data_IF_547438724332
#
_entry.id   IF_547438724332
#
_cell.length_a   1.000
_cell.length_b   1.000
_cell.length_c   1.000
_cell.angle_alpha   90.00
_cell.angle_beta   90.00
_cell.angle_gamma   90.00
#
_symmetry.space_group_name_H-M   'P 1'
#
loop_
_entity.id
_entity.type
_entity.pdbx_description
1 polymer ?
#
# COMPACT_ATOMS: atom_id res chain seq x y z
N UNK A 1 -7.11 17.86 -21.86
CA UNK A 1 -8.16 18.66 -20.88
C UNK A 1 -7.24 19.03 -19.44
N UNK A 2 -6.85 17.75 -18.97
CA UNK A 2 -6.00 18.32 -17.78
C UNK A 2 -4.94 18.51 -17.81
N UNK A 3 -3.96 17.89 -19.21
CA UNK A 3 -2.94 18.19 -19.48
C UNK A 3 -2.38 19.58 -20.21
N UNK A 4 -3.68 20.54 -20.01
CA UNK A 4 -3.62 21.86 -20.85
C UNK A 4 -2.96 22.90 -20.01
N UNK A 5 -2.07 23.32 -19.99
CA UNK A 5 -1.36 23.92 -18.81
C UNK A 5 -2.42 25.20 -18.51
N UNK A 6 -3.12 25.43 -19.01
CA UNK A 6 -4.54 26.31 -18.56
C UNK A 6 -5.24 25.63 -17.32
N UNK A 7 -5.20 24.52 -17.42
CA UNK A 7 -5.79 23.65 -16.47
C UNK A 7 -5.93 24.10 -15.10
N UNK A 8 -4.61 23.96 -14.55
CA UNK A 8 -3.85 24.26 -13.15
C UNK A 8 -4.38 25.97 -13.01
N UNK A 9 -4.56 26.95 -14.02
CA UNK A 9 -5.01 28.05 -13.50
C UNK A 9 -6.34 28.36 -13.30
N UNK A 10 -6.98 27.34 -13.68
CA UNK A 10 -8.73 27.41 -13.45
C UNK A 10 -8.72 27.54 -11.77
N UNK A 11 -10.13 28.19 -11.43
CA UNK A 11 -10.50 28.56 -10.54
C UNK A 11 -11.47 26.37 -10.34
N UNK A 12 -11.71 25.84 -8.73
CA UNK A 12 -11.59 24.53 -8.63
C UNK A 12 -13.39 24.83 -9.22
N UNK A 13 -14.30 25.44 -8.84
CA UNK A 13 -15.74 25.54 -9.69
C UNK A 13 -15.62 25.44 -10.84
N UNK A 14 -14.63 26.19 -11.76
CA UNK A 14 -14.68 26.12 -13.47
C UNK A 14 -14.06 24.80 -14.04
N UNK A 15 -13.08 24.29 -13.27
CA UNK A 15 -12.65 22.87 -13.49
C UNK A 15 -13.80 22.03 -13.25
N UNK A 16 -14.80 22.31 -11.89
CA UNK A 16 -15.64 21.15 -11.38
C UNK A 16 -17.15 21.41 -13.00
N UNK A 17 -16.89 22.59 -13.18
CA UNK A 17 -17.92 22.36 -14.64
C UNK A 17 -17.72 22.32 -15.68
N UNK A 18 -16.77 21.92 -15.97
CA UNK A 18 -16.11 21.39 -17.23
C UNK A 18 -16.50 20.05 -17.10
N UNK A 19 -15.46 19.91 -15.78
CA UNK A 19 -16.19 17.92 -15.91
C UNK A 19 -17.39 17.48 -15.36
N UNK A 20 -18.43 17.93 -15.25
CA UNK A 20 -19.38 17.83 -14.85
C UNK A 20 -20.09 17.31 -16.36
N UNK A 21 -19.96 18.15 -17.46
CA UNK A 21 -20.16 18.06 -19.14
C UNK A 21 -19.56 16.94 -19.44
N UNK A 22 -18.81 15.80 -19.15
CA UNK A 22 -18.37 14.91 -18.94
C UNK A 22 -18.83 13.59 -18.11
N UNK A 23 -19.66 13.66 -17.32
CA UNK A 23 -19.93 12.58 -16.44
C UNK A 23 -20.94 11.94 -17.82
N UNK A 24 -20.17 10.14 -17.51
CA UNK A 24 -20.99 9.18 -18.26
C UNK A 24 -22.17 8.50 -17.33
N UNK A 25 -23.25 8.42 -18.65
CA UNK A 25 -24.06 7.78 -17.82
C UNK A 25 -24.77 6.07 -18.51
N UNK A 26 -24.26 4.90 -17.71
CA UNK A 26 -24.64 4.23 -18.28
C UNK A 26 -26.51 3.58 -18.18
N UNK A 27 -26.39 2.45 -19.11
CA UNK A 27 -28.31 1.97 -19.65
C UNK A 27 -28.63 1.69 -18.12
N UNK A 28 -28.51 1.70 -16.77
CA UNK A 28 -28.50 1.09 -15.68
C UNK A 28 -29.18 2.29 -15.25
N UNK A 29 -28.54 3.40 -15.42
CA UNK A 29 -28.51 5.57 -14.82
C UNK A 29 -27.50 5.17 -13.53
N UNK A 30 -26.13 4.56 -13.89
CA UNK A 30 -24.85 4.90 -12.71
C UNK A 30 -24.39 6.11 -13.68
N UNK A 31 -23.63 6.84 -12.79
CA UNK A 31 -22.78 7.87 -13.78
C UNK A 31 -21.36 7.86 -13.38
N UNK A 32 -20.63 7.81 -14.03
CA UNK A 32 -19.09 7.73 -14.08
C UNK A 32 -18.08 8.81 -14.28
N UNK A 33 -17.60 9.31 -13.61
CA UNK A 33 -16.34 10.47 -14.16
C UNK A 33 -14.90 9.60 -13.84
N UNK A 34 -14.09 10.71 -15.20
CA UNK A 34 -12.39 9.92 -14.82
C UNK A 34 -12.01 11.55 -14.17
N UNK A 35 -11.64 11.75 -12.96
CA UNK A 35 -11.28 13.00 -12.12
C UNK A 35 -9.24 12.68 -11.83
N UNK A 36 -9.80 12.63 -9.95
CA UNK A 36 -8.52 12.97 -9.61
C UNK A 36 -8.12 11.76 -9.18
N UNK A 37 -6.73 12.22 -9.11
CA UNK A 37 -5.90 10.50 -9.22
C UNK A 37 -5.62 10.06 -10.30
N UNK A 38 -6.30 10.57 -11.34
CA UNK A 38 -6.44 9.80 -12.84
C UNK A 38 -7.36 8.63 -12.66
N UNK A 39 -8.10 8.60 -11.72
CA UNK A 39 -9.03 7.64 -11.57
C UNK A 39 -10.68 7.49 -11.84
N UNK A 40 -11.70 6.49 -12.47
CA UNK A 40 -12.74 6.63 -12.33
C UNK A 40 -13.47 6.67 -10.86
N UNK A 41 -14.18 7.34 -11.19
CA UNK A 41 -15.06 7.88 -9.99
C UNK A 41 -16.81 7.06 -10.31
N UNK A 42 -17.88 6.61 -8.98
CA UNK A 42 -18.57 6.01 -9.39
C UNK A 42 -19.19 6.91 -8.54
N UNK A 43 -20.40 7.52 -9.17
CA UNK A 43 -21.51 8.30 -7.67
C UNK A 43 -22.22 7.03 -7.22
N UNK A 44 -22.35 7.35 -6.07
CA UNK A 44 -23.52 6.29 -5.30
C UNK A 44 -24.40 7.10 -5.05
N UNK A 45 -26.04 6.26 -5.36
CA UNK A 45 -27.40 7.15 -5.36
C UNK A 45 -27.74 7.28 -4.17
N UNK A 46 -27.07 6.47 -3.05
CA UNK A 46 -27.83 6.17 -1.43
C UNK A 46 -27.24 7.40 -0.50
N UNK A 47 -26.28 7.85 -1.07
CA UNK A 47 -25.52 9.22 -0.11
C UNK A 47 -24.78 9.99 -0.94
N UNK A 48 -24.66 10.06 -2.41
CA UNK A 48 -24.22 11.54 -3.14
C UNK A 48 -23.12 11.08 -3.68
N UNK A 49 -22.26 10.61 -2.91
CA UNK A 49 -20.68 10.46 -2.78
C UNK A 49 -20.18 9.63 -4.00
N UNK A 50 -18.88 10.50 -4.23
CA UNK A 50 -18.24 9.55 -5.87
C UNK A 50 -17.28 8.77 -5.18
N UNK A 51 -17.25 7.60 -5.45
CA UNK A 51 -16.25 6.37 -4.89
C UNK A 51 -15.46 6.41 -6.29
N UNK A 52 -13.95 5.70 -5.63
CA UNK A 52 -13.33 5.25 -7.32
C UNK A 52 -13.37 3.85 -7.22
N UNK A 53 -13.78 3.80 -8.27
CA UNK A 53 -14.21 2.17 -8.91
C UNK A 53 -13.67 2.42 -10.41
N UNK A 54 -13.42 0.88 -10.47
CA UNK A 54 -12.84 0.88 -11.99
C UNK A 54 -14.20 0.51 -12.99
N UNK A 55 -14.24 1.16 -13.77
CA UNK A 55 -15.35 1.22 -15.13
C UNK A 55 -15.51 -0.75 -15.63
N UNK A 56 -16.89 -0.45 -15.26
CA UNK A 56 -17.21 -1.62 -16.38
C UNK A 56 -16.57 -1.96 -17.16
N UNK A 57 -15.81 -2.98 -18.07
CA UNK A 57 -15.95 -3.88 -19.56
C UNK A 57 -16.30 -3.94 -20.30
N UNK A 58 -16.31 -3.73 -21.86
CA UNK A 58 -17.44 -3.88 -22.82
C UNK A 58 -18.87 -3.63 -23.19
N UNK A 59 -18.80 -2.47 -21.58
CA UNK A 59 -20.24 -1.31 -21.31
C UNK A 59 -19.98 -0.39 -22.81
N UNK A 60 -20.44 -0.42 -23.89
CA UNK A 60 -20.44 1.02 -24.85
C UNK A 60 -21.17 1.78 -24.04
N UNK A 61 -20.86 2.72 -23.88
CA UNK A 61 -20.73 4.11 -23.03
C UNK A 61 -21.58 4.67 -23.65
N UNK A 62 -23.00 5.14 -23.91
CA UNK A 62 -23.73 5.83 -25.28
C UNK A 62 -24.23 7.08 -25.13
N UNK A 63 -24.27 7.67 -24.00
CA UNK A 63 -24.51 9.00 -23.33
C UNK A 63 -23.31 9.39 -22.86
N UNK A 64 -22.78 10.75 -22.95
CA UNK A 64 -22.45 12.05 -22.55
C UNK A 64 -23.64 12.61 -21.91
N UNK A 65 -24.48 12.51 -21.07
CA UNK A 65 -25.50 13.50 -20.32
C UNK A 65 -24.84 14.71 -19.81
N UNK A 66 -25.85 16.10 -20.21
CA UNK A 66 -25.22 16.79 -19.02
C UNK A 66 -25.90 16.96 -18.14
N UNK A 67 -25.62 16.50 -17.38
CA UNK A 67 -25.86 16.56 -15.57
C UNK A 67 -25.22 17.85 -14.45
N UNK A 68 -26.32 18.57 -14.52
CA UNK A 68 -25.70 19.46 -13.95
C UNK A 68 -25.60 19.36 -12.42
N UNK A 69 -25.11 18.10 -12.20
CA UNK A 69 -24.70 17.72 -10.37
C UNK A 69 -23.17 18.45 -10.14
N UNK A 70 -23.30 19.39 -9.62
CA UNK A 70 -22.58 19.97 -8.29
C UNK A 70 -21.29 18.79 -8.19
N UNK A 71 -19.91 18.92 -8.64
CA UNK A 71 -18.62 17.80 -8.10
C UNK A 71 -18.16 18.60 -6.77
N UNK A 72 -18.03 17.36 -6.11
CA UNK A 72 -17.18 17.41 -4.83
C UNK A 72 -15.76 17.99 -5.59
N UNK A 73 -15.34 19.31 -4.37
CA UNK A 73 -13.30 19.25 -5.00
C UNK A 73 -12.72 17.85 -4.79
N UNK A 74 -13.31 16.94 -3.99
CA UNK A 74 -12.44 15.82 -4.38
C UNK A 74 -12.69 14.87 -5.03
N UNK A 75 -12.93 15.36 -6.50
CA UNK A 75 -13.26 13.99 -7.90
C UNK A 75 -12.62 15.19 -8.54
N UNK A 76 -12.55 16.53 -8.16
CA UNK A 76 -11.57 17.27 -9.50
C UNK A 76 -10.55 17.12 -9.50
N UNK A 77 -9.98 16.75 -10.88
CA UNK A 77 -8.27 16.76 -10.57
C UNK A 77 -7.48 17.91 -10.68
N UNK A 78 -6.62 18.24 -10.00
CA UNK A 78 -5.52 19.67 -9.82
C UNK A 78 -4.37 19.42 -10.80
N UNK A 79 -4.35 18.66 -11.85
CA UNK A 79 -3.07 18.25 -12.79
C UNK A 79 -2.12 17.35 -12.42
N UNK A 80 -1.67 18.15 -11.14
CA UNK A 80 -0.54 17.14 -10.56
C UNK A 80 -0.58 15.50 -10.41
N UNK A 81 -1.76 15.51 -10.20
CA UNK A 81 -2.75 14.03 -10.23
C UNK A 81 -2.63 13.11 -11.28
N UNK A 82 -2.75 13.81 -12.60
CA UNK A 82 -2.56 13.26 -13.47
C UNK A 82 -1.04 12.57 -14.10
N UNK A 83 -0.04 13.57 -13.36
CA UNK A 83 1.62 12.70 -13.53
C UNK A 83 1.68 12.05 -12.28
N UNK A 84 1.24 11.49 -10.98
CA UNK A 84 1.99 10.32 -9.82
C UNK A 84 2.14 9.16 -10.83
N UNK A 85 3.18 8.76 -10.76
CA UNK A 85 3.39 7.63 -11.22
C UNK A 85 3.16 6.31 -10.64
N UNK A 86 1.80 5.67 -11.17
CA UNK A 86 1.34 4.64 -10.85
C UNK A 86 2.27 3.66 -9.74
N UNK A 87 1.81 3.46 -8.57
CA UNK A 87 2.72 2.69 -7.59
C UNK A 87 2.17 1.66 -8.49
N UNK A 88 3.22 0.45 -7.82
CA UNK A 88 3.35 -1.21 -8.20
C UNK A 88 2.51 -1.81 -7.42
N UNK A 89 1.17 -2.44 -6.89
CA UNK A 89 0.56 -3.32 -5.85
C UNK A 89 1.27 -4.62 -6.50
N UNK A 90 1.95 -5.00 -7.37
CA UNK A 90 2.68 -6.48 -7.87
C UNK A 90 3.05 -6.55 -6.59
N UNK A 91 3.06 -7.71 -5.85
CA UNK A 91 3.72 -8.05 -4.16
C UNK A 91 4.97 -8.85 -5.14
N UNK A 92 6.35 -8.77 -4.47
CA UNK A 92 7.45 -9.40 -4.32
C UNK A 92 7.29 -10.70 -4.91
N UNK A 93 5.73 -11.62 -5.80
CA UNK A 93 5.62 -12.86 -5.51
C UNK A 93 5.39 -12.65 -6.98
N UNK A 94 6.71 -13.55 -7.86
CA UNK A 94 6.51 -13.48 -9.03
C UNK A 94 8.31 -13.25 -9.38
N UNK A 95 8.35 -11.91 -10.50
CA UNK A 95 10.01 -11.82 -10.69
C UNK A 95 10.62 -11.34 -9.06
N UNK A 96 11.58 -11.64 -8.66
CA UNK A 96 12.59 -11.70 -7.55
C UNK A 96 13.12 -10.45 -7.72
N UNK A 97 13.67 -9.37 -7.00
CA UNK A 97 14.17 -8.43 -6.69
C UNK A 97 15.28 -8.40 -7.40
N UNK A 98 15.89 -7.28 -8.67
CA UNK A 98 16.69 -7.52 -9.94
C UNK A 98 18.63 -7.64 -8.81
N UNK A 99 18.92 -8.86 -8.93
CA UNK A 99 20.15 -9.40 -8.35
C UNK A 99 21.14 -7.99 -8.01
N UNK A 100 21.36 -7.22 -9.07
CA UNK A 100 22.45 -5.54 -8.99
C UNK A 100 21.93 -4.98 -7.63
N UNK A 101 20.95 -4.99 -7.57
CA UNK A 101 19.61 -3.91 -6.11
C UNK A 101 20.13 -4.65 -4.66
N UNK A 102 19.65 -6.25 -4.92
CA UNK A 102 20.18 -7.08 -3.59
C UNK A 102 21.19 -6.82 -3.38
N UNK A 103 22.42 -7.07 -4.28
CA UNK A 103 23.95 -6.77 -3.83
C UNK A 103 24.35 -5.37 -3.36
N UNK A 104 23.82 -3.99 -4.21
CA UNK A 104 24.11 -3.47 -3.15
C UNK A 104 23.53 -2.48 -1.70
N UNK A 105 22.26 -3.73 -1.76
CA UNK A 105 21.63 -3.94 -0.46
C UNK A 105 22.07 -4.06 0.90
N UNK A 106 22.82 -5.45 0.18
CA UNK A 106 23.82 -6.02 0.65
C UNK A 106 25.05 -5.45 1.38
N UNK A 107 25.82 -4.75 0.77
CA UNK A 107 26.77 -4.23 0.78
C UNK A 107 26.85 -3.16 2.09
N UNK A 108 25.43 -2.33 1.73
CA UNK A 108 24.75 -1.16 2.61
C UNK A 108 24.49 -1.75 3.85
N UNK A 109 23.77 -2.64 4.25
CA UNK A 109 23.49 -3.59 5.31
C UNK A 109 24.44 -4.08 5.95
N UNK A 110 25.69 -4.46 5.47
CA UNK A 110 26.79 -5.03 6.44
C UNK A 110 27.79 -3.99 6.95
N UNK A 111 27.66 -2.67 5.74
CA UNK A 111 28.20 -1.36 6.10
C UNK A 111 27.65 -0.23 7.68
N UNK A 112 25.65 -0.85 7.49
CA UNK A 112 25.06 -0.57 8.67
C UNK A 112 25.67 -1.50 9.90
N UNK A 113 25.40 -2.55 9.83
CA UNK A 113 25.50 -3.62 11.06
C UNK A 113 26.76 -3.68 11.43
N UNK A 114 27.94 -2.86 11.17
CA UNK A 114 29.45 -2.48 11.57
C UNK A 114 29.29 -1.34 12.90
N UNK A 115 28.21 -0.29 12.69
CA UNK A 115 27.84 0.69 13.36
C UNK A 115 27.45 0.04 15.37
N UNK A 116 27.91 1.46 15.91
CA UNK A 116 27.98 0.50 17.79
C UNK A 116 25.87 1.13 17.45
N UNK A 117 25.44 -0.19 18.60
CA UNK A 117 24.06 0.46 18.83
C UNK A 117 24.30 1.33 19.95
N UNK A 118 25.21 1.57 20.99
CA UNK A 118 25.04 2.75 21.81
C UNK A 118 25.25 4.36 20.62
N UNK A 119 26.08 3.85 19.85
CA UNK A 119 25.80 5.34 18.93
C UNK A 119 24.61 5.32 18.19
N UNK A 120 24.27 4.31 17.90
CA UNK A 120 22.39 3.83 17.33
C UNK A 120 21.66 3.22 17.89
N UNK A 121 20.89 3.65 19.30
CA UNK A 121 20.10 2.41 19.63
C UNK A 121 18.91 2.37 18.76
N UNK A 122 18.20 1.27 18.99
CA UNK A 122 16.97 0.97 18.55
C UNK A 122 15.72 1.52 18.90
N UNK A 123 15.22 2.37 18.26
CA UNK A 123 14.37 3.21 18.57
C UNK A 123 12.64 3.02 18.85
N UNK A 124 12.80 2.39 17.49
CA UNK A 124 11.70 2.07 16.30
C UNK A 124 12.04 0.38 16.39
N UNK A 125 10.98 -0.45 15.55
CA UNK A 125 10.97 -1.72 15.08
C UNK A 125 11.36 -2.76 15.99
N UNK A 126 11.16 -2.37 16.99
CA UNK A 126 11.83 -3.66 19.21
C UNK A 126 10.99 -4.81 18.60
N UNK A 127 9.58 -4.81 17.53
CA UNK A 127 9.23 -6.28 17.41
C UNK A 127 9.90 -7.21 16.11
N UNK A 128 10.81 -6.58 15.40
CA UNK A 128 11.53 -7.19 14.14
C UNK A 128 13.04 -7.61 14.71
N UNK A 129 13.58 -6.46 15.36
CA UNK A 129 14.95 -6.63 15.25
C UNK A 129 15.78 -6.67 17.03
N UNK A 130 17.03 -7.69 16.98
CA UNK A 130 17.12 -7.57 18.06
C UNK A 130 17.67 -6.63 19.29
N UNK A 131 17.59 -6.38 20.23
CA UNK A 131 17.34 -4.82 20.94
C UNK A 131 19.12 -4.46 20.67
N UNK A 132 20.47 -5.56 20.67
CA UNK A 132 21.89 -5.00 20.16
C UNK A 132 21.66 -4.75 18.22
N UNK A 133 20.87 -4.76 17.36
CA UNK A 133 20.88 -4.29 16.16
C UNK A 133 21.06 -2.33 16.14
N UNK A 134 22.23 -2.11 15.55
CA UNK A 134 21.89 -0.54 15.33
C UNK A 134 20.74 -0.06 14.62
N UNK A 135 20.12 1.06 14.97
CA UNK A 135 18.84 1.33 13.96
C UNK A 135 19.57 2.01 12.79
N UNK A 136 21.12 2.08 12.57
CA UNK A 136 21.31 1.93 10.81
C UNK A 136 20.76 1.11 9.91
N UNK A 137 20.91 -0.25 10.58
CA UNK A 137 19.75 -1.32 10.13
C UNK A 137 18.32 -1.57 10.20
N UNK A 138 17.85 -0.81 10.94
CA UNK A 138 16.23 -0.87 10.91
C UNK A 138 15.90 0.33 9.77
N UNK A 139 16.65 1.25 9.71
CA UNK A 139 16.34 2.27 8.74
C UNK A 139 16.46 1.81 6.96
N UNK A 140 17.82 0.92 6.83
CA UNK A 140 17.59 0.10 5.82
C UNK A 140 15.99 -0.56 5.65
N UNK A 141 15.51 -1.33 6.80
CA UNK A 141 14.73 -2.36 6.41
C UNK A 141 13.39 -0.91 6.43
N UNK A 142 13.48 -0.34 7.15
CA UNK A 142 12.19 0.25 7.15
C UNK A 142 12.09 0.88 6.07
N UNK A 143 12.79 1.36 5.62
CA UNK A 143 12.50 2.61 3.78
C UNK A 143 12.56 1.33 2.85
N UNK A 144 12.90 -0.03 3.02
CA UNK A 144 12.61 -0.64 2.05
C UNK A 144 11.06 -1.06 2.08
N UNK A 145 10.75 -1.49 3.04
CA UNK A 145 9.13 -1.55 3.74
C UNK A 145 7.71 -0.72 3.58
N UNK A 146 8.76 0.52 4.06
CA UNK A 146 7.81 1.31 4.00
C UNK A 146 7.80 2.01 2.11
N UNK A 147 8.33 1.90 1.27
CA UNK A 147 8.63 2.19 0.17
C UNK A 147 7.71 0.85 -1.11
N UNK A 148 7.36 -0.05 -0.22
CA UNK A 148 6.69 -1.41 -1.05
C UNK A 148 5.26 -0.67 -0.40
N UNK A 149 4.78 -0.54 -2.03
CA UNK A 149 3.11 -0.63 -0.90
C UNK A 149 2.29 -2.14 -1.17
N UNK A 150 3.10 -3.16 -1.30
CA UNK A 150 2.60 -4.61 -0.83
C UNK A 150 3.61 -5.57 -0.37
N UNK A 151 4.37 -5.69 0.52
CA UNK A 151 5.60 -5.51 1.29
C UNK A 151 5.52 -7.67 1.29
N UNK A 152 5.02 -8.29 0.57
CA UNK A 152 4.57 -9.78 0.49
C UNK A 152 5.55 -10.39 -0.57
N UNK A 153 6.11 -11.25 -0.21
CA UNK A 153 7.53 -11.33 -1.02
C UNK A 153 7.74 -12.93 -1.31
N UNK A 154 8.23 -13.34 -2.06
CA UNK A 154 8.56 -15.25 -2.21
C UNK A 154 9.53 -15.32 -1.55
N UNK A 155 8.89 -16.69 -0.56
CA UNK A 155 9.59 -17.36 0.47
C UNK A 155 11.06 -17.55 0.62
N UNK A 156 11.76 -17.77 -0.90
CA UNK A 156 13.21 -17.26 -1.55
C UNK A 156 13.72 -16.18 -1.91
N UNK A 157 12.57 -15.46 -1.46
CA UNK A 157 13.39 -13.81 -1.92
C UNK A 157 14.93 -13.27 -0.62
N UNK A 158 15.92 -13.31 -2.00
CA UNK A 158 16.60 -12.80 -1.55
C UNK A 158 17.40 -11.23 -0.87
N UNK A 159 16.72 -10.63 -1.09
CA UNK A 159 16.52 -9.31 -0.30
C UNK A 159 16.38 -9.29 1.06
N UNK A 160 15.22 -10.11 1.32
CA UNK A 160 14.98 -10.17 3.19
C UNK A 160 16.17 -11.12 3.51
N UNK A 161 16.58 -12.08 2.65
CA UNK A 161 17.42 -12.82 3.69
C UNK A 161 18.72 -11.81 4.08
N UNK A 162 18.47 -10.70 3.36
CA UNK A 162 19.88 -9.98 3.81
C UNK A 162 20.17 -9.64 5.58
N UNK A 163 19.00 -9.60 5.78
CA UNK A 163 18.45 -9.18 6.92
C UNK A 163 18.93 -10.35 8.30
N UNK A 164 18.78 -11.51 7.86
CA UNK A 164 18.57 -12.81 8.75
C UNK A 164 19.35 -12.88 9.81
N UNK A 165 20.48 -12.42 9.93
CA UNK A 165 21.43 -12.08 11.33
C UNK A 165 20.94 -11.19 12.28
N UNK A 166 20.29 -10.13 11.67
CA UNK A 166 19.96 -9.14 13.11
C UNK A 166 17.76 -9.20 13.49
N UNK A 167 17.77 -10.27 12.42
CA UNK A 167 16.18 -10.39 13.14
C UNK A 167 15.55 -11.07 14.22
N UNK A 168 14.87 -10.14 15.42
CA UNK A 168 15.13 -10.91 16.55
C UNK A 168 14.34 -12.67 16.72
N UNK A 169 13.80 -12.67 15.56
CA UNK A 169 13.13 -14.39 15.40
C UNK A 169 13.41 -14.79 13.82
N UNK A 170 13.58 -15.58 13.88
CA UNK A 170 13.65 -16.46 12.20
C UNK A 170 12.24 -15.86 11.56
N UNK A 171 12.15 -15.67 10.40
CA UNK A 171 11.06 -14.93 9.41
C UNK A 171 10.09 -16.30 9.41
N UNK A 172 8.85 -16.07 9.54
CA UNK A 172 7.71 -16.85 8.94
C UNK A 172 8.45 -17.89 8.19
N UNK A 173 8.49 -19.23 7.91
CA UNK A 173 9.46 -20.14 7.27
C UNK A 173 8.53 -21.11 6.21
N UNK A 174 9.31 -21.64 5.24
CA UNK A 174 9.05 -22.29 3.97
C UNK A 174 7.72 -22.16 3.61
N UNK A 175 6.88 -20.92 3.99
CA UNK A 175 5.78 -20.86 3.09
C UNK A 175 6.37 -19.49 2.14
N UNK A 176 5.28 -20.30 0.61
CA UNK A 176 5.93 -19.09 -0.69
C UNK A 176 6.11 -18.07 -0.66
N UNK A 177 4.87 -17.50 0.53
CA UNK A 177 4.57 -15.86 0.28
C UNK A 177 5.13 -15.31 2.15
N UNK A 178 6.06 -14.39 1.88
CA UNK A 178 6.53 -13.93 3.39
C UNK A 178 5.29 -12.39 3.58
N UNK A 179 4.38 -12.72 4.52
CA UNK A 179 3.78 -11.61 4.45
C UNK A 179 4.10 -10.69 5.20
N UNK A 180 5.09 -9.32 5.29
CA UNK A 180 5.25 -8.34 5.82
C UNK A 180 4.94 -7.37 6.68
N UNK A 181 4.64 -6.45 7.55
CA UNK A 181 4.13 -5.05 7.75
C UNK A 181 4.69 -4.28 6.94
N UNK A 182 4.05 -3.30 6.29
CA UNK A 182 4.04 -1.60 6.03
C UNK A 182 4.11 -1.08 7.19
N UNK A 183 5.51 -0.30 7.84
CA UNK A 183 5.78 0.39 8.90
C UNK A 183 5.37 1.88 7.95
N UNK A 184 5.02 2.88 9.24
CA UNK A 184 4.38 4.17 9.18
C UNK A 184 5.41 5.27 9.05
N UNK A 185 5.51 6.15 8.46
CA UNK A 185 6.75 7.20 8.40
C UNK A 185 7.01 7.44 9.57
N UNK A 186 6.36 6.99 10.51
CA UNK A 186 6.84 7.71 11.59
C UNK A 186 7.61 6.92 12.59
N UNK A 187 8.22 5.81 12.29
CA UNK A 187 9.04 4.54 12.49
C UNK A 187 9.94 5.06 12.55
N UNK A 188 10.42 5.65 10.66
CA UNK A 188 11.54 6.31 10.62
C UNK A 188 12.00 7.17 11.04
N UNK A 189 11.02 8.34 11.15
CA UNK A 189 11.24 9.76 11.80
C UNK A 189 11.65 9.40 12.81
N UNK A 190 11.77 8.73 13.73
CA UNK A 190 11.30 8.16 15.18
C UNK A 190 12.62 7.98 15.63
N UNK A 191 13.66 7.55 14.52
CA UNK A 191 15.13 6.90 14.12
C UNK A 191 15.88 8.11 14.61
N UNK A 192 15.64 9.19 13.76
CA UNK A 192 16.08 10.73 13.20
C UNK A 192 16.10 11.48 14.78
N UNK A 193 14.71 11.89 15.10
CA UNK A 193 14.10 12.37 16.02
C UNK A 193 14.97 12.12 17.36
N UNK A 194 14.64 10.93 17.74
CA UNK A 194 15.60 10.74 19.05
C UNK A 194 17.10 10.95 19.27
N UNK A 195 17.89 10.60 17.96
CA UNK A 195 18.99 11.43 17.61
C UNK A 195 19.18 13.15 18.13
N UNK A 196 18.49 13.37 17.24
CA UNK A 196 18.13 15.09 17.73
C UNK A 196 18.39 15.75 19.09
N UNK A 197 17.29 14.37 19.52
CA UNK A 197 16.76 14.62 21.08
C UNK A 197 17.84 14.91 21.96
N UNK A 198 18.69 13.91 21.71
CA UNK A 198 20.03 13.57 22.35
C UNK A 198 21.12 14.63 21.79
N UNK A 199 20.62 15.09 21.38
CA UNK A 199 21.89 16.23 20.79
C UNK A 199 23.11 15.86 20.17
N UNK A 200 22.69 14.64 19.48
CA UNK A 200 23.61 13.99 18.79
C UNK A 200 22.70 14.11 17.27
N UNK A 201 23.07 15.52 16.54
CA UNK A 201 22.91 15.78 15.33
C UNK A 201 23.27 15.03 14.04
N UNK A 202 25.07 14.65 14.36
CA UNK A 202 25.70 14.09 13.55
C UNK A 202 25.63 12.45 12.89
N UNK A 203 24.59 11.68 14.43
CA UNK A 203 23.76 10.30 13.97
C UNK A 203 22.73 10.43 13.42
N UNK A 204 21.74 11.91 13.74
CA UNK A 204 20.98 11.85 13.14
C UNK A 204 20.67 12.31 11.48
N UNK A 205 21.74 12.99 11.06
CA UNK A 205 21.93 13.20 10.00
C UNK A 205 22.79 11.95 9.34
N UNK A 206 23.33 11.02 9.83
CA UNK A 206 23.83 9.75 9.25
C UNK A 206 22.44 8.93 9.32
N UNK A 207 21.91 8.59 9.97
CA UNK A 207 20.28 8.06 9.88
C UNK A 207 19.59 8.51 8.46
N UNK A 208 19.25 9.60 8.50
CA UNK A 208 18.91 10.29 6.99
C UNK A 208 19.55 9.72 6.08
N UNK A 209 20.64 9.88 5.81
CA UNK A 209 21.40 9.52 4.76
C UNK A 209 21.40 7.99 4.66
N UNK A 210 21.36 7.36 5.57
CA UNK A 210 20.93 5.58 5.02
C UNK A 210 19.73 5.36 4.54
N UNK A 211 19.03 6.31 4.97
CA UNK A 211 17.21 5.85 4.40
C UNK A 211 17.62 6.58 2.89
N UNK A 212 18.16 7.63 2.71
CA UNK A 212 18.41 8.36 1.38
C UNK A 212 19.05 7.35 0.18
N UNK A 213 20.08 7.06 0.83
CA UNK A 213 21.32 5.76 0.07
C UNK A 213 19.95 4.90 -0.14
N UNK A 214 18.90 4.24 0.84
CA UNK A 214 18.84 3.11 0.46
C UNK A 214 17.93 3.64 -0.58
N UNK A 215 17.06 4.62 -0.51
CA UNK A 215 15.82 4.74 -1.52
C UNK A 215 16.75 5.26 -2.62
N UNK A 216 17.77 5.91 -3.23
CA UNK A 216 18.50 5.92 -4.20
C UNK A 216 18.54 4.74 -4.75
N UNK A 217 19.21 3.35 -3.94
CA UNK A 217 19.16 2.15 -5.16
C UNK A 217 17.67 1.83 -5.03
N UNK A 218 16.51 1.90 -4.55
CA UNK A 218 15.58 1.19 -4.85
C UNK A 218 14.80 1.91 -5.72
N UNK A 219 15.41 3.35 -6.28
CA UNK A 219 14.74 4.04 -7.60
C UNK A 219 14.65 3.05 -8.73
N UNK A 220 16.05 2.36 -8.27
CA UNK A 220 16.19 1.57 -9.94
C UNK A 220 15.05 0.32 -10.43
N UNK A 221 14.06 0.23 -9.14
CA UNK A 221 12.90 -0.74 -9.49
C UNK A 221 11.99 -0.09 -9.58
N UNK A 222 10.75 -0.41 -10.45
CA UNK A 222 9.41 0.47 -10.40
C UNK A 222 8.85 0.21 -9.73
N UNK A 223 8.73 -1.13 -8.47
CA UNK A 223 8.07 -1.48 -7.22
C UNK A 223 7.64 -0.19 -6.39
N UNK A 224 8.95 0.40 -5.97
CA UNK A 224 9.52 0.71 -4.87
C UNK A 224 9.57 2.71 -5.22
N UNK A 225 9.74 2.88 -6.37
CA UNK A 225 10.11 3.98 -7.00
C UNK A 225 9.34 5.10 -6.79
N UNK A 226 7.78 5.16 -6.54
CA UNK A 226 6.97 6.48 -6.10
C UNK A 226 7.55 6.51 -5.08
N UNK A 227 7.32 6.00 -3.65
CA UNK A 227 7.72 6.89 -2.62
C UNK A 227 9.66 6.81 -2.12
N UNK A 228 9.95 5.63 -2.91
CA UNK A 228 11.59 5.87 -2.62
C UNK A 228 12.21 7.88 -3.68
N UNK A 229 11.12 8.14 -4.36
CA UNK A 229 11.12 9.51 -4.56
C UNK A 229 10.88 10.51 -3.63
N UNK A 230 9.52 10.08 -3.23
CA UNK A 230 9.15 10.60 -2.09
C UNK A 230 10.04 10.74 -1.08
N UNK A 231 10.39 10.08 -0.61
CA UNK A 231 11.39 9.71 0.63
C UNK A 231 12.73 10.56 0.54
N UNK A 232 13.09 10.52 -0.57
CA UNK A 232 14.52 11.12 -1.32
C UNK A 232 14.02 12.58 -0.92
N UNK A 233 12.83 13.21 -1.91
CA UNK A 233 12.52 14.37 -1.48
C UNK A 233 12.10 15.05 -0.18
N UNK A 234 11.87 14.34 0.63
CA UNK A 234 11.78 14.71 2.11
C UNK A 234 13.14 14.76 2.82
N UNK A 235 14.09 14.27 2.34
CA UNK A 235 14.89 13.95 3.17
C UNK A 235 16.46 14.62 2.52
N UNK A 236 16.61 14.92 1.24
CA UNK A 236 17.76 15.11 0.80
C UNK A 236 17.90 16.98 1.08
N UNK A 237 16.97 17.51 1.35
CA UNK A 237 17.44 18.74 1.36
C UNK A 237 17.56 18.95 3.42
N UNK A 238 17.68 18.34 3.97
CA UNK A 238 18.04 17.88 5.46
C UNK A 238 19.40 17.38 4.85
N UNK A 239 20.17 16.62 4.31
CA UNK A 239 21.33 16.49 4.12
C UNK A 239 22.26 17.93 3.05
N UNK A 240 21.43 18.60 2.47
CA UNK A 240 22.27 19.40 2.18
C UNK A 240 22.24 20.76 2.79
N UNK A 241 21.19 21.00 3.43
CA UNK A 241 21.32 22.11 4.28
C UNK A 241 20.53 21.72 6.01
N UNK A 242 21.65 21.02 6.82
CA UNK A 242 21.08 20.59 8.12
C UNK A 242 20.80 21.85 8.92
N UNK A 243 19.42 21.65 9.18
CA UNK A 243 18.92 22.54 9.59
C UNK A 243 17.83 21.92 10.47
N UNK A 244 17.90 20.79 11.38
CA UNK A 244 16.25 20.55 11.66
C UNK A 244 15.66 22.01 12.90
N UNK A 245 14.75 21.35 13.44
CA UNK A 245 13.34 22.22 13.79
C UNK A 245 14.21 22.21 15.79
N UNK A 246 13.43 22.70 16.21
CA UNK A 246 13.72 22.77 17.81
C UNK A 246 13.75 21.12 17.85
N UNK A 247 14.86 20.91 18.86
CA UNK A 247 15.77 19.28 18.83
C UNK A 247 14.64 19.08 20.15
N UNK A 248 13.67 19.87 20.70
CA UNK A 248 11.98 18.94 21.77
C UNK A 248 10.72 19.14 20.69
N UNK A 249 11.10 19.53 19.49
CA UNK A 249 9.87 18.83 18.83
C UNK A 249 9.52 17.26 18.74
N UNK A 250 8.18 17.24 18.69
CA UNK A 250 8.08 15.76 18.85
C UNK A 250 7.93 15.14 17.19
N UNK A 251 7.98 13.51 17.72
CA UNK A 251 8.47 12.90 16.36
C UNK A 251 7.15 13.54 15.02
N UNK A 252 5.81 13.92 15.77
CA UNK A 252 4.71 14.18 14.61
C UNK A 252 5.11 15.66 13.84
N UNK A 253 5.60 16.36 14.60
CA UNK A 253 6.48 17.76 14.06
C UNK A 253 7.19 17.38 12.67
N UNK A 254 8.47 16.49 13.14
CA UNK A 254 9.28 16.12 12.17
C UNK A 254 8.89 15.79 10.99
N UNK A 255 7.63 14.41 11.33
CA UNK A 255 6.93 14.01 10.36
C UNK A 255 5.94 15.10 9.11
N UNK A 256 5.81 15.45 9.59
CA UNK A 256 5.18 16.96 9.00
C UNK A 256 5.99 17.62 8.28
N UNK A 257 7.22 18.45 8.86
CA UNK A 257 8.29 19.07 7.87
C UNK A 257 8.72 18.09 6.72
N UNK A 258 8.86 16.83 6.86
CA UNK A 258 9.55 16.01 6.12
C UNK A 258 8.20 15.39 4.92
N UNK A 259 6.65 15.41 5.13
CA UNK A 259 5.90 15.69 4.53
C UNK A 259 5.72 16.96 3.47
N UNK A 260 5.67 17.71 4.55
CA UNK A 260 5.56 19.25 3.90
C UNK A 260 6.29 19.35 2.31
N UNK A 261 7.87 19.32 2.63
CA UNK A 261 9.07 18.86 1.26
C UNK A 261 8.31 18.14 0.16
N UNK A 262 7.59 17.25 0.41
CA UNK A 262 7.14 16.30 -0.83
C UNK A 262 6.43 17.27 -1.80
N UNK A 263 6.75 17.24 -3.30
CA UNK A 263 5.75 17.85 -4.34
C UNK A 263 4.43 17.30 -4.70
N UNK A 264 3.51 17.89 -4.72
CA UNK A 264 1.80 17.73 -5.21
C UNK A 264 1.83 16.33 -6.21
N UNK A 265 3.12 16.04 -7.41
CA UNK A 265 2.63 14.91 -8.20
C UNK A 265 3.20 13.85 -7.37
N UNK A 266 3.39 13.63 -6.18
CA UNK A 266 3.73 12.40 -5.47
C UNK A 266 2.26 12.37 -4.51
N UNK A 267 1.27 12.82 -4.70
CA UNK A 267 0.55 12.52 -3.51
C UNK A 267 -0.25 11.20 -3.72
N UNK A 268 -0.62 10.75 -4.57
CA UNK A 268 -0.54 9.37 -4.48
C UNK A 268 0.47 8.23 -4.13
N UNK A 269 1.63 8.32 -4.08
CA UNK A 269 2.75 7.98 -2.92
C UNK A 269 2.26 8.22 -1.65
N UNK A 270 2.23 9.21 -0.83
CA UNK A 270 1.71 9.95 0.50
C UNK A 270 0.17 9.48 1.14
N UNK A 271 -0.24 8.75 0.13
CA UNK A 271 -2.09 8.80 0.48
C UNK A 271 -1.91 7.89 1.84
N UNK A 272 -1.11 6.81 2.29
CA UNK A 272 -1.02 5.96 3.31
C UNK A 272 -0.34 6.51 4.61
N UNK A 273 -0.14 7.84 4.24
CA UNK A 273 0.21 8.82 5.33
C UNK A 273 -0.27 10.18 5.61
N UNK A 274 -1.23 10.61 4.30
CA UNK A 274 -1.45 11.85 4.53
C UNK A 274 -3.43 12.09 4.60
N UNK A 275 -3.89 10.43 4.01
CA UNK A 275 -5.23 10.48 4.08
C UNK A 275 -5.54 8.92 3.56
N UNK A 276 -5.24 8.17 4.90
CA UNK A 276 -5.71 6.63 5.59
C UNK A 276 -6.88 6.08 4.29
N UNK A 277 -8.04 6.77 4.32
CA UNK A 277 -9.47 6.71 4.13
C UNK A 277 -9.52 6.75 2.39
N UNK A 278 -8.77 7.44 1.36
CA UNK A 278 -8.65 7.82 0.82
C UNK A 278 -7.33 6.50 -0.08
N UNK A 279 -6.66 6.30 1.27
CA UNK A 279 -5.50 5.46 1.01
C UNK A 279 -6.54 3.79 0.45
N UNK A 280 -7.27 3.65 1.34
CA UNK A 280 -7.94 2.41 1.38
C UNK A 280 -9.09 2.37 -0.41
N UNK A 281 -9.50 3.58 0.30
CA UNK A 281 -10.43 3.42 -1.27
C UNK A 281 -9.18 3.34 -2.84
N UNK A 282 -8.25 3.64 -2.80
CA UNK A 282 -7.43 3.80 -3.71
C UNK A 282 -7.26 2.15 -3.97
N UNK A 283 -6.62 1.19 -2.65
CA UNK A 283 -5.95 0.30 -3.13
C UNK A 283 -7.33 -0.69 -3.24
N UNK A 284 -8.74 -0.62 -3.27
CA UNK A 284 -9.76 -1.37 -3.27
C UNK A 284 -10.12 -1.27 -4.49
N UNK A 285 -9.71 0.29 -5.52
CA UNK A 285 -9.81 0.75 -6.74
C UNK A 285 -8.57 -0.49 -7.58
N UNK A 286 -7.45 -0.17 -6.96
CA UNK A 286 -6.31 -1.60 -7.63
C UNK A 286 -6.86 -2.86 -7.53
N UNK A 287 -7.61 -3.94 -6.35
CA UNK A 287 -7.76 -4.73 -6.24
C UNK A 287 -8.96 -5.00 -7.29
N UNK A 288 -10.37 -4.29 -7.58
CA UNK A 288 -11.50 -4.58 -8.54
C UNK A 288 -10.54 -4.58 -9.95
N UNK A 289 -9.73 -3.59 -10.36
CA UNK A 289 -9.00 -3.66 -11.75
C UNK A 289 -8.18 -4.87 -11.68
N UNK A 290 -7.43 -5.35 -11.09
CA UNK A 290 -6.61 -6.63 -10.73
C UNK A 290 -7.71 -8.01 -10.86
N UNK A 291 -8.79 -7.78 -10.57
CA UNK A 291 -9.76 -8.77 -10.66
C UNK A 291 -10.28 -8.80 -11.76
N UNK A 292 -9.78 -7.92 -13.05
CA UNK A 292 -11.03 -7.33 -14.21
C UNK A 292 -10.71 -8.75 -15.21
N UNK A 293 -9.96 -9.61 -14.69
CA UNK A 293 -9.84 -10.95 -15.94
C UNK A 293 -11.42 -11.55 -15.78
N UNK A 294 -11.78 -11.65 -13.98
CA UNK A 294 -13.31 -12.10 -14.13
C UNK A 294 -14.45 -11.60 -14.65
N UNK A 295 -15.54 -12.10 -14.38
CA UNK A 295 -16.55 -11.96 -15.30
C UNK A 295 -17.00 -10.68 -14.26
N UNK A 296 -17.23 -11.05 -13.32
CA UNK A 296 -17.64 -9.68 -11.89
C UNK A 296 -16.63 -9.83 -10.75
N UNK A 297 -15.54 -8.83 -11.45
CA UNK A 297 -14.49 -8.13 -10.46
C UNK A 297 -14.93 -8.04 -9.14
N UNK A 298 -16.35 -7.17 -9.05
CA UNK A 298 -16.62 -6.60 -7.58
C UNK A 298 -17.57 -8.22 -6.83
N UNK A 299 -18.02 -9.07 -7.02
CA UNK A 299 -18.63 -10.00 -6.31
C UNK A 299 -17.00 -10.56 -6.21
N UNK A 300 -16.01 -11.05 -7.15
CA UNK A 300 -14.73 -11.22 -6.53
C UNK A 300 -14.17 -10.87 -6.09
N UNK A 301 -14.09 -8.88 -5.50
CA UNK A 301 -13.43 -8.45 -4.84
C UNK A 301 -14.04 -8.48 -3.46
N UNK A 302 -15.97 -8.27 -3.32
CA UNK A 302 -15.95 -8.73 -2.38
C UNK A 302 -16.05 -10.41 -1.33
N UNK A 303 -15.25 -11.25 -1.77
CA UNK A 303 -14.94 -11.98 -1.29
C UNK A 303 -13.71 -12.11 -0.45
N UNK A 304 -12.89 -11.09 -0.65
CA UNK A 304 -11.49 -10.79 -0.19
C UNK A 304 -11.84 -10.02 0.58
N UNK A 305 -13.03 -8.85 0.62
CA UNK A 305 -13.22 -8.03 1.79
C UNK A 305 -13.83 -8.83 2.98
N UNK A 306 -14.84 -9.93 2.42
CA UNK A 306 -15.38 -10.83 3.57
C UNK A 306 -14.63 -11.46 4.99
N UNK A 307 -12.69 -11.61 4.18
CA UNK A 307 -11.71 -12.10 5.46
C UNK A 307 -11.50 -10.84 5.91
N UNK A 308 -11.88 -9.98 6.32
CA UNK A 308 -11.17 -8.24 6.80
C UNK A 308 -11.93 -8.47 8.20
N UNK A 309 -11.44 -8.19 9.25
CA UNK A 309 -11.81 -7.99 10.43
C UNK A 309 -12.91 -6.34 10.10
N UNK A 310 -13.96 -6.41 10.45
CA UNK A 310 -15.16 -5.66 10.48
C UNK A 310 -16.24 -5.63 11.73
N UNK A 311 -15.09 -5.99 12.98
CA UNK A 311 -16.11 -6.11 13.79
C UNK A 311 -16.91 -4.79 14.30
N UNK A 312 -16.16 -3.39 13.97
CA UNK A 312 -17.31 -1.86 13.93
C UNK A 312 -18.50 -2.05 13.23
N UNK A 313 -18.42 -2.47 12.20
CA UNK A 313 -19.67 -2.77 11.00
C UNK A 313 -19.41 -1.11 10.00
N UNK A 314 -17.82 -1.12 10.09
CA UNK A 314 -17.63 0.36 9.20
C UNK A 314 -17.19 0.22 7.76
N UNK A 315 -16.85 -1.10 7.56
CA UNK A 315 -16.73 -1.03 5.73
C UNK A 315 -17.69 -0.68 4.92
N UNK A 316 -19.16 -1.08 5.26
CA UNK A 316 -20.35 -0.99 3.84
C UNK A 316 -20.33 0.35 3.76
N UNK A 317 -20.29 0.86 4.70
CA UNK A 317 -20.25 2.71 4.91
C UNK A 317 -18.91 3.38 3.66
N UNK A 318 -18.07 2.75 3.53
CA UNK A 318 -16.97 2.97 2.43
C UNK A 318 -16.78 2.13 0.96
N UNK A 319 -17.51 1.09 0.49
CA UNK A 319 -18.00 0.80 -0.21
C UNK A 319 -18.80 1.20 -1.51
N UNK A 320 -18.48 1.28 -2.67
CA UNK A 320 -19.65 2.00 -3.61
C UNK A 320 -20.49 1.02 -3.43
N UNK A 321 -21.83 1.51 -4.09
CA UNK A 321 -23.22 0.74 -3.73
C UNK A 321 -23.29 -0.39 -4.56
N UNK A 322 -22.17 -0.96 -5.77
CA UNK A 322 -22.33 -2.29 -6.01
C UNK A 322 -21.45 -2.91 -5.39
N UNK A 323 -20.18 -2.68 -5.32
CA UNK A 323 -19.73 -3.64 -3.87
C UNK A 323 -20.36 -3.79 -2.67
N UNK A 324 -20.64 -2.73 -2.32
CA UNK A 324 -21.44 -2.90 -0.26
C UNK A 324 -22.24 -4.33 -0.93
N UNK A 325 -23.63 -4.01 -2.17
CA UNK A 325 -24.71 -5.17 -2.19
C UNK A 325 -23.93 -6.74 -2.42
N UNK A 326 -22.31 -6.71 -3.40
CA UNK A 326 -21.82 -7.93 -3.09
C UNK A 326 -21.76 -8.43 -2.14
N UNK A 327 -20.98 -7.36 -1.32
CA UNK A 327 -20.78 -7.44 0.11
C UNK A 327 -21.80 -8.12 1.33
N UNK A 328 -22.51 -7.74 1.04
CA UNK A 328 -24.02 -7.55 1.72
C UNK A 328 -24.55 -8.85 1.56
N UNK A 329 -24.30 -9.71 0.43
CA UNK A 329 -24.94 -10.60 0.20
C UNK A 329 -24.33 -11.82 0.10
N UNK A 330 -22.68 -11.84 0.60
CA UNK A 330 -22.19 -12.68 1.57
C UNK A 330 -22.21 -12.56 2.90
N UNK A 331 -22.47 -11.42 3.17
CA UNK A 331 -23.02 -11.24 4.54
C UNK A 331 -24.30 -11.97 5.17
N UNK A 332 -25.36 -11.47 4.61
CA UNK A 332 -26.41 -12.55 4.34
C UNK A 332 -26.76 -14.05 4.39
N UNK A 333 -25.57 -14.70 3.51
CA UNK A 333 -25.24 -15.89 3.33
C UNK A 333 -24.50 -16.44 4.51
N UNK A 334 -24.05 -15.97 5.55
CA UNK A 334 -23.14 -15.97 7.02
C UNK A 334 -21.41 -16.54 5.83
N UNK A 335 -21.50 -15.99 5.00
CA UNK A 335 -19.55 -16.01 4.33
C UNK A 335 -18.91 -15.22 4.32
N UNK A 336 -19.21 -13.89 5.53
CA UNK A 336 -18.07 -13.04 6.10
C UNK A 336 -17.93 -13.63 7.58
N UNK A 337 -16.61 -14.43 7.45
CA UNK A 337 -16.03 -14.93 8.95
C UNK A 337 -14.51 -14.50 8.80
N UNK A 338 -14.32 -13.96 10.24
CA UNK A 338 -12.99 -13.38 10.35
C UNK A 338 -11.60 -14.17 10.31
N UNK A 339 -11.25 -14.04 9.17
CA UNK A 339 -9.37 -14.34 9.56
C UNK A 339 -8.87 -13.51 10.28
N UNK A 340 -8.99 -12.27 10.79
CA UNK A 340 -8.36 -11.46 11.01
C UNK A 340 -9.12 -10.91 12.82
N UNK A 341 -8.45 -10.94 13.88
CA UNK A 341 -9.38 -11.02 14.76
C UNK A 341 -8.71 -9.39 15.25
N UNK A 342 -9.43 -8.76 16.51
CA UNK A 342 -9.47 -7.62 16.99
C UNK A 342 -8.43 -7.67 18.22
N UNK A 343 -7.93 -8.71 18.44
CA UNK A 343 -6.96 -9.01 19.79
C UNK A 343 -6.34 -10.31 19.24
N UNK A 344 -5.00 -10.44 19.54
CA UNK A 344 -4.14 -11.45 19.49
C UNK A 344 -4.92 -12.16 20.65
N UNK A 345 -4.93 -13.31 20.47
CA UNK A 345 -4.88 -14.81 21.82
C UNK A 345 -4.19 -15.70 21.82
N UNK A 346 -2.80 -15.21 22.64
CA UNK A 346 -2.75 -14.64 23.91
C UNK A 346 -2.06 -13.02 23.16
N UNK A 347 -2.48 -11.87 24.36
CA UNK A 347 -1.97 -10.77 24.48
C UNK A 347 0.05 -10.92 22.98
N UNK A 348 -0.23 -10.53 21.86
CA UNK A 348 1.47 -10.14 21.29
C UNK A 348 1.46 -11.41 20.48
N UNK A 349 0.30 -12.21 20.15
CA UNK A 349 1.08 -14.16 19.63
C UNK A 349 0.21 -13.60 18.25
N UNK A 350 0.49 -14.63 17.00
CA UNK A 350 -0.24 -14.26 15.86
C UNK A 350 -2.17 -14.63 15.87
N UNK A 351 -2.81 -13.95 15.17
CA UNK A 351 -4.21 -14.05 14.92
C UNK A 351 -4.65 -15.85 14.52
N UNK A 352 -5.08 -16.20 15.57
CA UNK A 352 -5.27 -17.76 14.91
C UNK A 352 -6.64 -17.68 13.65
N UNK A 353 -6.14 -17.96 12.91
CA UNK A 353 -7.58 -17.96 11.62
C UNK A 353 -8.52 -18.50 11.82
N UNK A 354 -9.96 -17.93 11.99
CA UNK A 354 -11.31 -18.75 12.02
C UNK A 354 -11.46 -19.63 10.61
N UNK A 355 -12.46 -20.28 11.17
CA UNK A 355 -13.13 -21.34 9.71
C UNK A 355 -13.65 -19.81 8.48
N UNK A 356 -12.31 -20.33 7.41
CA UNK A 356 -12.30 -18.92 6.50
C UNK A 356 -13.78 -18.90 5.73
N UNK A 357 -14.29 -17.96 5.40
CA UNK A 357 -15.14 -17.67 4.26
C UNK A 357 -14.94 -18.75 3.08
N UNK A 358 -15.60 -19.61 2.15
CA UNK A 358 -15.27 -20.01 1.00
C UNK A 358 -14.66 -18.90 0.07
N UNK A 359 -13.77 -19.00 -0.58
CA UNK A 359 -13.24 -17.47 -1.31
C UNK A 359 -14.01 -18.28 -2.55
N UNK A 360 -14.54 -17.10 -3.46
CA UNK A 360 -15.46 -17.93 -4.46
C UNK A 360 -14.07 -17.79 -5.23
N UNK A 361 -14.38 -18.49 -5.84
CA UNK A 361 -12.86 -19.76 -7.24
C UNK A 361 -12.11 -18.36 -7.67
N UNK A 362 -11.69 -17.25 -7.95
CA UNK A 362 -10.79 -16.56 -8.56
C UNK A 362 -9.55 -17.56 -8.95
N UNK A 363 -9.98 -17.60 -10.23
CA UNK A 363 -8.60 -18.31 -10.78
C UNK A 363 -7.89 -17.74 -12.04
N UNK A 364 -7.12 -16.74 -11.73
CA UNK A 364 -6.05 -16.21 -12.15
C UNK A 364 -5.28 -16.82 -13.97
N UNK A 365 -5.65 -15.93 -14.70
CA UNK A 365 -5.25 -16.81 -16.11
C UNK A 365 -3.77 -16.96 -16.22
N UNK A 366 -3.19 -16.53 -15.61
CA UNK A 366 -1.61 -16.65 -15.14
C UNK A 366 -1.33 -16.24 -13.96
N UNK A 367 0.47 -15.99 -13.66
CA UNK A 367 1.03 -16.17 -12.86
C UNK A 367 1.14 -14.66 -12.20
N UNK A 368 1.37 -13.76 -13.59
CA UNK A 368 1.61 -12.43 -13.50
C UNK A 368 0.34 -11.86 -12.73
N UNK A 369 -1.03 -12.08 -13.58
CA UNK A 369 -2.30 -11.99 -13.26
C UNK A 369 -2.58 -12.21 -11.53
N UNK A 370 -2.05 -13.36 -11.21
CA UNK A 370 -2.09 -13.53 -9.78
C UNK A 370 -1.61 -12.98 -8.81
N UNK A 371 0.10 -12.58 -9.11
CA UNK A 371 0.62 -11.85 -7.98
C UNK A 371 0.02 -10.32 -8.26
N UNK A 372 -0.72 -9.97 -9.37
CA UNK A 372 -1.28 -8.74 -9.06
C UNK A 372 -2.74 -8.79 -8.18
N UNK A 373 -3.38 -9.73 -8.36
CA UNK A 373 -4.28 -10.44 -7.36
C UNK A 373 -3.96 -10.11 -5.83
N UNK A 374 -2.99 -10.68 -5.81
CA UNK A 374 -2.03 -10.99 -4.42
C UNK A 374 -1.66 -9.74 -3.62
N UNK A 375 -0.87 -9.01 -4.35
CA UNK A 375 -0.30 -7.87 -4.18
C UNK A 375 -1.43 -6.86 -3.78
N UNK A 376 -2.36 -6.62 -4.88
CA UNK A 376 -3.82 -5.31 -4.40
C UNK A 376 -4.27 -5.83 -3.31
N UNK A 377 -4.68 -7.57 -3.12
CA UNK A 377 -5.61 -7.71 -1.46
C UNK A 377 -4.72 -7.59 -0.97
N UNK A 378 -3.75 -7.80 -0.71
CA UNK A 378 -2.58 -7.46 0.75
C UNK A 378 -2.56 -6.02 1.15
N UNK A 379 -1.99 -5.11 -0.24
CA UNK A 379 -2.04 -3.79 0.09
C UNK A 379 -3.18 -3.33 0.20
N UNK A 380 -4.72 -3.97 0.10
CA UNK A 380 -5.96 -3.52 0.49
C UNK A 380 -6.43 -3.71 2.27
N UNK A 381 -5.75 -5.08 2.28
CA UNK A 381 -5.56 -5.28 4.27
C UNK A 381 -4.92 -4.56 4.59
N UNK A 382 -3.42 -4.35 4.64
CA UNK A 382 -2.74 -3.08 4.69
C UNK A 382 -3.27 -2.13 5.28
N UNK A 383 -4.26 -1.23 4.09
CA UNK A 383 -4.63 -0.17 4.04
C UNK A 383 -6.24 -0.35 5.12
N UNK A 384 -6.52 -1.19 5.20
CA UNK A 384 -7.89 -1.28 6.29
C UNK A 384 -7.22 -1.34 7.57
N UNK A 385 -5.84 -2.11 7.57
CA UNK A 385 -5.38 -2.64 9.41
C UNK A 385 -5.00 -1.09 9.54
N UNK A 386 -4.20 0.02 8.47
CA UNK A 386 -3.87 1.41 8.66
C UNK A 386 -5.20 2.33 9.22
N UNK A 387 -6.22 1.84 8.71
CA UNK A 387 -7.51 3.05 8.83
C UNK A 387 -8.26 2.70 10.53
N UNK A 388 -8.42 1.17 10.80
CA UNK A 388 -9.17 0.56 12.03
C UNK A 388 -8.11 0.10 13.08
N UNK A 389 -7.06 -0.28 12.87
CA UNK A 389 -6.19 -0.33 13.88
C UNK A 389 -6.26 -2.39 13.71
N UNK A 390 -7.27 -3.05 12.68
CA UNK A 390 -7.11 -4.60 12.66
C UNK A 390 -5.50 -4.54 12.01
N UNK A 391 -5.19 -6.15 13.26
CA UNK A 391 -4.22 -6.57 12.96
C UNK A 391 -4.61 -7.86 11.71
N UNK A 392 -3.43 -8.20 10.99
CA UNK A 392 -3.41 -8.70 9.52
C UNK A 392 -2.54 -9.83 10.45
N UNK A 393 -3.07 -10.95 9.74
CA UNK A 393 -2.16 -12.25 10.09
C UNK A 393 -1.12 -12.71 9.43
N UNK A 394 -0.54 -13.11 10.00
CA UNK A 394 1.13 -13.68 10.12
C UNK A 394 1.14 -14.41 8.56
N UNK A 395 -0.13 -15.13 8.26
CA UNK A 395 0.17 -16.07 6.87
C UNK A 395 -0.86 -15.54 5.99
N UNK A 396 -1.16 -14.40 6.05
CA UNK A 396 -1.91 -13.66 5.13
C UNK A 396 -3.41 -13.66 5.19
N UNK A 397 -4.46 -12.69 4.61
CA UNK A 397 -6.03 -12.96 4.72
C UNK A 397 -6.50 -14.52 4.03
N UNK A 398 -7.49 -14.90 4.36
CA UNK A 398 -7.52 -16.50 4.17
C UNK A 398 -7.66 -16.37 2.44
N UNK A 399 -8.20 -15.69 1.68
CA UNK A 399 -8.02 -15.56 0.21
C UNK A 399 -7.25 -15.62 -0.14
N UNK A 400 -6.33 -14.79 0.26
CA UNK A 400 -4.70 -14.91 -0.30
C UNK A 400 -4.10 -16.30 0.01
N UNK A 401 -4.10 -16.62 0.94
CA UNK A 401 -3.75 -17.95 1.97
C UNK A 401 -4.04 -18.90 0.68
N UNK A 402 -5.52 -18.95 0.36
CA UNK A 402 -6.07 -19.85 -0.74
C UNK A 402 -5.28 -19.95 -1.84
N UNK A 403 -5.02 -18.56 -2.44
CA UNK A 403 -4.64 -18.71 -3.80
C UNK A 403 -3.62 -18.72 -3.70
N UNK A 404 -2.18 -18.54 -2.73
CA UNK A 404 -1.17 -19.04 -2.53
C UNK A 404 -1.02 -20.51 -2.62
N UNK A 405 -1.32 -21.12 -2.13
CA UNK A 405 -1.38 -22.31 -2.22
C UNK A 405 -1.62 -23.22 -3.57
N UNK A 406 -2.93 -22.75 -4.19
CA UNK A 406 -3.22 -23.34 -5.69
C UNK A 406 -1.89 -22.78 -6.64
N UNK A 407 -1.28 -21.74 -6.25
CA UNK A 407 -0.27 -21.56 -6.87
C UNK A 407 0.65 -22.61 -6.50
N UNK A 408 1.35 -22.83 -5.63
CA UNK A 408 2.16 -23.51 -5.22
C UNK A 408 2.01 -24.86 -6.05
N UNK A 409 1.14 -25.70 -5.53
CA UNK A 409 0.44 -26.82 -6.25
C UNK A 409 0.34 -27.36 -8.06
N UNK A 410 0.30 -26.07 -8.58
CA UNK A 410 0.60 -26.30 -10.00
C UNK A 410 1.52 -25.86 -10.39
N UNK A 411 2.61 -26.03 -9.51
CA UNK A 411 4.14 -25.91 -9.96
C UNK A 411 4.67 -27.00 -9.52
N UNK A 412 4.66 -27.83 -8.49
CA UNK A 412 5.01 -28.99 -8.18
C UNK A 412 4.50 -29.91 -9.14
N UNK A 413 3.12 -29.87 -9.46
CA UNK A 413 2.58 -30.69 -11.17
C UNK A 413 3.60 -30.33 -12.08
N UNK A 414 4.01 -29.52 -12.59
CA UNK A 414 4.75 -29.74 -13.68
C UNK A 414 6.56 -30.26 -13.34
N UNK A 415 6.81 -30.39 -11.92
CA UNK A 415 7.97 -30.76 -11.86
C UNK A 415 8.22 -32.37 -12.63
N UNK A 416 7.27 -32.89 -12.09
CA UNK A 416 7.18 -34.38 -12.41
C UNK A 416 7.24 -34.91 -13.68
N UNK A 417 7.75 -34.21 -14.50
CA UNK A 417 7.52 -34.87 -15.89
C UNK A 417 8.86 -34.55 -16.53
N UNK A 418 10.22 -34.97 -16.71
CA UNK A 418 10.77 -35.34 -17.25
C UNK A 418 12.33 -36.43 -16.51
N UNK A 419 11.61 -37.35 -17.04
CA UNK A 419 12.90 -38.63 -16.94
C UNK A 419 12.85 -39.45 -18.08
#
# INVERSE_FOLDING_TARGET
MVADPRWQGLPVPDRAHVLAARILVTPAGDRWLYGAHARWHLHDPADGRWHPAPPPRGTRVRRVTHAAAVLPDAVVPTGHDFHAEPGSTQSFIGPDVPERLTEQLRVLVRACGRKSELDYPLTAFDEIFATDVPSTVAAVWGTIMWCAYAPAFDGNERLITVFGEYLRRSLPGDEWVRWLPAPPLMDLVTLVAERMRAGRARAALRLAAVMADTAQILLLDTRFRPRALALLTMVEPLLRRPRFGDPYDDDAAMRGEWLERCPARLCRALLVENDPEAHFSHTLYDLVDALSFTPEPRVAAATFLADLSDSRGALPGRLDHRLRMAYEELRQAGLTGTSAAETTQPEGFPVRTGEAAPVSEVEPPDRGSAAAVLGAAYAMGLAWGRLTGAKLPERGLAGQSALVRRIVHERDDHHTGHM
#
